data_IF_650658533952
#
_entry.id   IF_650658533952
#
_cell.length_a   1.000
_cell.length_b   1.000
_cell.length_c   1.000
_cell.angle_alpha   90.00
_cell.angle_beta   90.00
_cell.angle_gamma   90.00
#
_symmetry.space_group_name_H-M   'P 1'
#
loop_
_entity.id
_entity.type
_entity.pdbx_description
1 polymer ?
#
# COMPACT_ATOMS: atom_id res chain seq x y z
N UNK A 1 57.38 -24.72 -52.80
CA UNK A 1 56.53 -23.80 -52.18
C UNK A 1 56.92 -24.27 -50.86
N UNK A 2 56.94 -23.58 -49.73
CA UNK A 2 57.09 -23.65 -48.78
C UNK A 2 55.66 -23.52 -47.34
N UNK A 3 55.81 -24.15 -46.54
CA UNK A 3 54.73 -24.70 -45.60
C UNK A 3 54.13 -23.38 -45.08
N UNK A 4 52.65 -23.52 -44.68
CA UNK A 4 52.58 -23.28 -43.24
C UNK A 4 51.50 -24.12 -42.70
N UNK A 5 51.47 -25.20 -41.40
CA UNK A 5 50.90 -26.23 -40.32
C UNK A 5 49.92 -24.78 -40.18
N UNK A 6 49.08 -24.91 -39.55
CA UNK A 6 48.53 -24.56 -38.03
C UNK A 6 47.34 -25.97 -37.62
N UNK A 7 47.94 -25.95 -35.85
CA UNK A 7 47.56 -26.46 -35.25
C UNK A 7 46.22 -26.29 -34.75
N UNK A 8 45.20 -26.82 -34.36
CA UNK A 8 44.11 -27.37 -33.69
C UNK A 8 44.58 -27.41 -32.36
N UNK A 9 44.28 -26.27 -31.42
CA UNK A 9 44.18 -26.53 -29.64
C UNK A 9 42.40 -27.21 -29.70
N UNK A 10 42.65 -28.70 -29.15
CA UNK A 10 41.84 -28.92 -28.08
C UNK A 10 42.05 -28.45 -26.41
N UNK A 11 40.95 -27.53 -26.49
CA UNK A 11 40.36 -27.10 -25.34
C UNK A 11 39.49 -27.78 -24.56
N UNK A 12 39.97 -28.43 -23.51
CA UNK A 12 38.91 -29.35 -22.34
C UNK A 12 38.21 -27.98 -21.70
N UNK A 13 37.02 -27.94 -22.06
CA UNK A 13 36.41 -26.92 -21.17
C UNK A 13 35.09 -28.21 -20.56
N UNK A 14 36.44 -28.58 -19.24
CA UNK A 14 34.90 -29.24 -18.18
C UNK A 14 34.45 -27.79 -17.37
N UNK A 15 33.27 -27.80 -18.18
CA UNK A 15 32.21 -27.09 -17.61
C UNK A 15 31.65 -27.37 -16.96
N UNK A 16 31.50 -28.19 -15.54
CA UNK A 16 30.15 -28.68 -15.08
C UNK A 16 28.97 -28.03 -14.49
N UNK A 17 28.24 -28.43 -15.98
CA UNK A 17 26.61 -27.59 -16.23
C UNK A 17 25.76 -28.28 -14.73
N UNK A 18 25.68 -27.14 -13.71
CA UNK A 18 24.41 -27.33 -13.15
C UNK A 18 23.53 -27.25 -14.05
N UNK A 19 22.57 -28.63 -14.61
CA UNK A 19 21.38 -28.31 -14.75
C UNK A 19 20.88 -28.14 -13.54
N UNK A 20 20.42 -27.24 -13.02
CA UNK A 20 19.46 -27.14 -11.86
C UNK A 20 18.22 -27.91 -12.48
N UNK A 21 17.25 -29.04 -12.21
CA UNK A 21 16.87 -29.85 -12.07
C UNK A 21 15.64 -29.07 -11.77
N UNK A 22 14.85 -28.75 -12.69
CA UNK A 22 13.65 -27.55 -12.28
C UNK A 22 12.74 -28.61 -11.12
N UNK A 23 12.96 -27.73 -9.91
CA UNK A 23 12.30 -28.36 -8.37
C UNK A 23 10.67 -28.30 -9.31
N UNK A 24 9.88 -29.34 -8.75
CA UNK A 24 8.23 -28.96 -9.31
C UNK A 24 7.69 -27.49 -8.64
N UNK A 25 7.13 -27.18 -8.97
CA UNK A 25 6.94 -26.13 -8.92
C UNK A 25 6.20 -25.12 -7.83
N UNK A 26 6.52 -25.23 -6.61
CA UNK A 26 6.16 -25.37 -5.14
C UNK A 26 4.65 -24.10 -5.49
N UNK A 27 3.37 -24.53 -4.79
CA UNK A 27 2.39 -23.55 -4.69
C UNK A 27 2.86 -22.59 -4.01
N UNK A 28 2.75 -21.58 -4.64
CA UNK A 28 3.21 -20.41 -4.47
C UNK A 28 2.34 -19.93 -3.39
N UNK A 29 2.45 -19.38 -2.29
CA UNK A 29 1.63 -18.43 -1.21
C UNK A 29 1.02 -17.05 -2.03
N UNK A 30 0.29 -16.60 -1.77
CA UNK A 30 -0.33 -15.53 -1.94
C UNK A 30 -0.56 -14.71 -0.99
N UNK A 31 -1.47 -15.48 -0.32
CA UNK A 31 -1.63 -14.60 1.35
C UNK A 31 -1.54 -15.72 2.38
N UNK A 32 -1.34 -15.46 3.59
CA UNK A 32 -0.78 -16.54 4.78
C UNK A 32 -1.16 -15.65 5.85
N UNK A 33 -2.08 -16.25 7.24
CA UNK A 33 -2.24 -15.43 8.35
C UNK A 33 -1.51 -15.84 9.30
N UNK A 34 -0.62 -14.88 9.87
CA UNK A 34 0.58 -15.63 10.72
C UNK A 34 -0.24 -15.07 12.30
N UNK A 35 -0.17 -13.66 12.60
CA UNK A 35 -0.73 -12.66 14.02
C UNK A 35 -1.81 -12.03 13.20
N UNK A 36 -2.01 -11.78 12.59
CA UNK A 36 -3.05 -10.33 12.04
C UNK A 36 -3.79 -10.57 10.91
N UNK A 37 -4.92 -9.94 10.41
CA UNK A 37 -5.51 -10.26 9.56
C UNK A 37 -4.71 -9.28 8.28
N UNK A 38 -4.78 -9.36 7.11
CA UNK A 38 -4.37 -9.03 5.93
C UNK A 38 -5.32 -8.14 5.48
N UNK A 39 -5.29 -6.59 5.26
CA UNK A 39 -6.68 -6.25 4.59
C UNK A 39 -6.32 -5.57 3.22
N UNK A 40 -7.06 -6.13 2.31
CA UNK A 40 -7.08 -5.92 0.89
C UNK A 40 -8.06 -4.92 0.42
N UNK A 41 -9.25 -4.67 1.42
CA UNK A 41 -10.11 -3.62 0.73
C UNK A 41 -11.11 -4.44 -0.08
N UNK A 42 -12.34 -3.94 -0.16
CA UNK A 42 -13.31 -4.84 -0.44
C UNK A 42 -14.10 -4.62 -1.66
N UNK A 43 -12.62 -3.85 -2.97
CA UNK A 43 -12.69 -3.62 -4.03
C UNK A 43 -11.29 -4.73 -4.39
N UNK A 44 -10.50 -5.02 -3.40
CA UNK A 44 -9.49 -5.89 -4.00
C UNK A 44 -9.67 -7.60 -4.23
N UNK A 45 -8.38 -8.07 -4.26
CA UNK A 45 -8.34 -9.59 -4.96
C UNK A 45 -8.18 -10.23 -4.04
N UNK A 46 -8.51 -9.66 -2.89
CA UNK A 46 -8.41 -10.92 -1.44
C UNK A 46 -10.55 -11.09 -1.52
N UNK A 47 -11.16 -9.67 -1.66
CA UNK A 47 -13.09 -9.46 -1.40
C UNK A 47 -12.96 -10.99 -3.06
N UNK A 48 -12.76 -11.12 -3.64
CA UNK A 48 -12.87 -12.11 -5.25
C UNK A 48 -12.36 -13.45 -5.00
N UNK A 49 -11.37 -13.18 -4.63
CA UNK A 49 -11.03 -14.94 -4.10
C UNK A 49 -11.69 -15.28 -3.03
N UNK A 50 -12.27 -14.92 -1.61
CA UNK A 50 -13.30 -15.03 -0.64
C UNK A 50 -14.48 -15.28 -1.26
N UNK A 51 -15.06 -14.56 -2.04
CA UNK A 51 -16.55 -14.52 -3.12
C UNK A 51 -16.36 -15.74 -3.92
N UNK A 52 -15.64 -16.31 -4.09
CA UNK A 52 -15.33 -17.54 -4.95
C UNK A 52 -15.10 -18.69 -3.73
N UNK A 53 -14.47 -18.35 -2.89
CA UNK A 53 -14.62 -19.55 -1.85
C UNK A 53 -15.85 -19.77 -1.09
N UNK A 54 -16.69 -18.68 -0.63
CA UNK A 54 -17.81 -18.85 -0.58
C UNK A 54 -18.69 -19.67 -1.18
N UNK A 55 -18.85 -19.47 -2.54
CA UNK A 55 -19.13 -20.08 -3.57
C UNK A 55 -18.73 -21.57 -3.80
N UNK A 56 -17.74 -22.42 -2.97
CA UNK A 56 -17.79 -23.19 -3.10
C UNK A 56 -17.49 -24.06 -1.58
N UNK A 57 -17.82 -23.57 -0.38
CA UNK A 57 -17.12 -23.53 0.52
C UNK A 57 -18.84 -24.40 1.02
N UNK A 58 -20.22 -23.90 0.70
CA UNK A 58 -21.21 -24.88 1.09
C UNK A 58 -20.99 -26.29 0.64
N UNK A 59 -20.62 -26.80 -0.83
CA UNK A 59 -20.56 -28.04 -1.06
C UNK A 59 -19.68 -28.66 -0.49
N UNK A 60 -18.26 -28.37 0.35
CA UNK A 60 -17.30 -28.86 1.29
C UNK A 60 -18.26 -28.54 2.77
N UNK A 61 -18.98 -28.26 3.16
CA UNK A 61 -19.37 -28.44 4.71
C UNK A 61 -19.08 -27.13 5.26
N UNK A 62 -18.92 -26.27 4.75
CA UNK A 62 -18.24 -25.08 5.40
C UNK A 62 -19.82 -23.81 5.62
N UNK A 63 -19.45 -23.15 6.50
CA UNK A 63 -20.79 -22.37 6.66
C UNK A 63 -20.76 -21.26 5.98
N UNK A 64 -19.66 -20.94 4.90
CA UNK A 64 -19.79 -19.60 4.17
C UNK A 64 -18.63 -18.90 4.48
N UNK A 65 -18.43 -17.64 3.71
CA UNK A 65 -17.01 -16.74 3.82
C UNK A 65 -17.83 -15.33 3.19
N UNK A 66 -17.98 -14.35 4.09
CA UNK A 66 -17.85 -12.54 4.15
C UNK A 66 -16.86 -12.29 2.87
N UNK A 67 -17.19 -11.99 1.80
CA UNK A 67 -16.29 -11.39 0.85
C UNK A 67 -16.13 -9.62 1.59
N UNK A 68 -15.55 -9.37 2.24
CA UNK A 68 -14.72 -8.06 2.97
C UNK A 68 -14.00 -7.46 2.36
N UNK A 69 -12.78 -8.53 2.07
CA UNK A 69 -11.39 -8.17 1.75
C UNK A 69 -10.58 -8.27 2.45
N UNK A 70 -11.31 -8.88 3.91
CA UNK A 70 -10.35 -9.17 5.06
C UNK A 70 -9.93 -10.94 4.87
N UNK A 71 -8.20 -10.43 4.21
CA UNK A 71 -7.63 -12.21 4.79
C UNK A 71 -7.24 -12.23 6.25
N UNK A 72 -8.33 -13.07 6.96
CA UNK A 72 -8.21 -13.55 8.41
C UNK A 72 -8.41 -14.85 8.99
N UNK A 73 -8.60 -14.52 10.25
CA UNK A 73 -8.82 -16.67 10.77
C UNK A 73 -9.96 -16.85 9.88
N UNK A 74 -10.65 -16.55 9.59
CA UNK A 74 -12.23 -17.31 9.59
C UNK A 74 -11.37 -17.66 7.33
N UNK A 75 -10.99 -16.91 6.69
CA UNK A 75 -10.42 -17.17 5.75
C UNK A 75 -10.00 -18.33 5.59
N UNK A 76 -8.73 -18.32 6.08
CA UNK A 76 -7.73 -19.67 6.67
C UNK A 76 -8.23 -20.79 6.79
N UNK A 77 -9.45 -20.97 7.85
CA UNK A 77 -10.03 -21.69 8.01
C UNK A 77 -10.91 -22.09 6.97
N UNK A 78 -11.59 -21.18 6.20
CA UNK A 78 -12.59 -21.86 4.75
C UNK A 78 -12.00 -22.47 3.61
N UNK A 79 -10.52 -21.94 3.33
CA UNK A 79 -9.60 -22.14 2.82
C UNK A 79 -8.71 -23.56 3.41
N UNK A 80 -9.16 -23.88 4.09
CA UNK A 80 -8.71 -25.21 4.93
C UNK A 80 -9.60 -26.32 4.26
N UNK A 81 -10.63 -26.05 4.31
CA UNK A 81 -12.12 -26.96 4.36
C UNK A 81 -11.96 -27.16 2.77
N UNK A 82 -12.12 -25.81 1.59
CA UNK A 82 -11.67 -25.82 0.58
C UNK A 82 -11.01 -26.71 -0.28
N UNK A 83 -9.84 -26.27 0.14
CA UNK A 83 -8.32 -27.59 -0.14
C UNK A 83 -8.68 -29.01 -0.22
N UNK A 84 -9.39 -29.47 1.17
CA UNK A 84 -9.84 -30.50 1.12
C UNK A 84 -10.57 -31.22 0.51
N UNK A 85 -11.71 -30.34 -0.06
CA UNK A 85 -12.58 -30.81 -0.46
C UNK A 85 -12.21 -31.76 -1.79
N UNK A 86 -13.13 -32.86 -1.94
CA UNK A 86 -12.55 -34.00 -2.76
C UNK A 86 -12.19 -33.46 -4.45
N UNK A 87 -13.06 -32.40 -4.81
CA UNK A 87 -12.78 -31.82 -6.43
C UNK A 87 -11.63 -30.93 -6.27
N UNK A 88 -11.20 -30.32 -5.14
CA UNK A 88 -10.05 -29.60 -5.19
C UNK A 88 -8.97 -30.35 -4.93
N UNK A 89 -8.72 -31.03 -3.80
CA UNK A 89 -7.84 -31.76 -3.65
C UNK A 89 -7.11 -32.52 -4.22
N UNK A 90 -7.60 -32.89 -5.55
CA UNK A 90 -6.85 -33.68 -6.25
C UNK A 90 -6.57 -32.88 -7.13
N UNK A 91 -6.46 -31.83 -7.66
CA UNK A 91 -5.79 -30.85 -8.18
C UNK A 91 -4.97 -30.31 -7.66
N UNK A 92 -4.79 -30.34 -6.33
CA UNK A 92 -3.46 -29.28 -5.58
C UNK A 92 -2.58 -30.00 -5.25
N UNK A 93 -1.26 -29.79 -5.37
CA UNK A 93 0.49 -30.64 -4.77
C UNK A 93 -0.18 -30.58 -3.45
N UNK A 94 -0.01 -32.55 -3.47
CA UNK A 94 0.25 -33.13 -1.84
C UNK A 94 0.81 -32.12 -0.99
N UNK A 95 1.82 -31.32 -0.66
CA UNK A 95 2.06 -30.63 -0.09
C UNK A 95 1.42 -29.31 -0.10
N UNK A 96 0.44 -28.63 -0.20
CA UNK A 96 0.38 -27.48 -0.77
C UNK A 96 -0.04 -26.19 0.23
N UNK A 97 0.70 -25.50 0.46
CA UNK A 97 0.02 -24.57 1.59
C UNK A 97 -1.41 -24.19 2.34
N UNK A 98 -2.11 -24.65 0.88
CA UNK A 98 -3.63 -24.55 0.64
C UNK A 98 -4.17 -25.29 2.24
N UNK A 99 -3.64 -26.56 2.49
CA UNK A 99 -4.09 -26.85 3.41
C UNK A 99 -3.62 -26.82 4.55
N UNK A 100 -2.70 -25.51 4.90
CA UNK A 100 -2.59 -24.80 5.98
C UNK A 100 -3.25 -23.72 6.15
N UNK A 101 -4.21 -23.70 5.42
CA UNK A 101 -5.35 -22.69 5.36
C UNK A 101 -5.18 -20.74 4.36
N UNK A 102 -3.56 -21.27 3.75
CA UNK A 102 -2.77 -19.96 3.07
C UNK A 102 -3.63 -20.08 1.16
N UNK A 103 -4.08 -18.68 0.70
CA UNK A 103 -4.41 -18.83 -0.56
C UNK A 103 -3.45 -18.73 -1.37
N UNK A 104 -2.99 -20.16 -2.09
CA UNK A 104 -1.69 -20.15 -2.72
C UNK A 104 -2.40 -20.21 -4.31
N UNK A 105 -1.69 -19.96 -5.17
CA UNK A 105 -1.52 -19.53 -6.59
C UNK A 105 -2.20 -20.65 -7.47
N UNK A 106 -1.70 -22.15 -6.76
CA UNK A 106 -2.76 -23.13 -7.55
C UNK A 106 -4.39 -23.20 -7.11
N UNK A 107 -4.60 -23.07 -5.92
CA UNK A 107 -5.74 -22.76 -5.39
C UNK A 107 -6.35 -21.85 -6.33
N UNK A 108 -5.94 -20.05 -6.17
CA UNK A 108 -6.54 -19.29 -6.83
C UNK A 108 -7.26 -19.78 -8.24
N UNK A 109 -6.41 -20.46 -9.15
CA UNK A 109 -6.20 -20.88 -10.37
C UNK A 109 -7.61 -22.22 -10.89
N UNK A 110 -7.72 -22.83 -9.45
CA UNK A 110 -9.23 -23.33 -9.35
C UNK A 110 -10.47 -22.90 -9.26
N UNK A 111 -10.26 -21.72 -8.57
CA UNK A 111 -11.60 -20.64 -8.25
C UNK A 111 -11.89 -20.02 -8.47
N UNK A 112 -10.81 -19.55 -9.56
CA UNK A 112 -10.58 -18.27 -10.74
C UNK A 112 -10.27 -18.06 -11.76
N UNK A 113 -10.54 -19.23 -13.04
CA UNK A 113 -9.56 -19.58 -13.94
C UNK A 113 -9.34 -18.54 -14.99
N UNK A 114 -10.24 -17.76 -14.79
CA UNK A 114 -10.24 -16.61 -15.60
C UNK A 114 -9.64 -14.78 -15.01
N UNK A 115 -9.68 -14.84 -13.63
CA UNK A 115 -9.08 -13.78 -13.24
C UNK A 115 -7.66 -13.88 -12.73
N UNK A 116 -7.28 -13.30 -13.43
CA UNK A 116 -5.24 -13.25 -13.35
C UNK A 116 -5.12 -13.49 -11.52
N UNK A 117 -3.78 -14.05 -10.73
CA UNK A 117 -3.74 -13.63 -9.68
C UNK A 117 -2.91 -12.43 -9.04
N UNK A 118 -3.12 -12.14 -7.98
CA UNK A 118 -2.60 -10.89 -7.44
C UNK A 118 -1.17 -10.81 -7.98
N UNK A 119 -0.85 -9.61 -8.66
CA UNK A 119 0.38 -9.06 -8.86
C UNK A 119 1.71 -9.43 -8.01
N UNK A 120 2.91 -9.24 -7.87
CA UNK A 120 3.94 -8.34 -6.76
C UNK A 120 3.39 -6.69 -6.32
N UNK A 121 3.05 -6.40 -7.21
CA UNK A 121 2.19 -5.09 -7.06
C UNK A 121 1.02 -4.67 -6.02
N UNK A 122 0.19 -5.62 -6.32
CA UNK A 122 -0.95 -5.34 -5.80
C UNK A 122 -1.04 -6.57 -4.54
N UNK A 123 0.09 -6.95 -4.27
CA UNK A 123 0.13 -8.09 -2.64
C UNK A 123 1.32 -7.10 -1.98
N UNK A 124 1.93 -6.40 -2.41
CA UNK A 124 2.34 -4.93 -1.45
C UNK A 124 1.69 -3.79 -1.11
N UNK A 125 0.61 -3.67 -2.01
CA UNK A 125 -0.70 -2.69 -2.30
C UNK A 125 -1.22 -3.02 -0.26
N UNK A 126 -1.56 -4.72 -0.73
CA UNK A 126 -2.46 -5.11 0.23
C UNK A 126 -1.85 -4.93 1.94
N UNK A 127 -0.17 -5.33 1.86
CA UNK A 127 0.37 -4.64 3.39
C UNK A 127 0.51 -3.45 3.39
N UNK A 128 0.49 -2.33 2.57
CA UNK A 128 0.58 -0.95 2.68
C UNK A 128 -1.15 -0.68 3.24
N UNK A 129 -2.14 -1.48 2.48
CA UNK A 129 -3.59 -0.89 2.86
C UNK A 129 -3.87 -1.54 4.40
N UNK A 130 -3.37 -2.68 4.83
CA UNK A 130 -3.31 -3.55 5.88
C UNK A 130 -2.96 -2.61 7.20
N UNK A 131 -2.03 -1.22 7.21
CA UNK A 131 -1.49 -0.55 7.66
C UNK A 131 -2.46 0.66 7.57
N UNK A 132 -3.03 1.37 6.67
CA UNK A 132 -3.70 2.61 6.36
C UNK A 132 -5.16 2.26 7.47
N UNK A 133 -5.62 0.77 6.85
CA UNK A 133 -6.81 0.46 7.51
C UNK A 133 -7.88 1.30 6.96
N UNK A 134 -7.82 1.53 5.71
CA UNK A 134 -8.84 2.60 4.72
C UNK A 134 -8.81 1.97 3.49
N UNK A 135 -10.24 2.54 2.78
CA UNK A 135 -10.90 1.82 1.54
C UNK A 135 -11.73 2.86 0.62
N UNK A 136 -11.64 2.76 -0.60
CA UNK A 136 -11.91 3.76 -1.55
C UNK A 136 -13.57 4.46 -1.06
N UNK A 137 -13.81 4.18 0.14
CA UNK A 137 -15.02 4.68 0.32
C UNK A 137 -15.11 5.09 1.53
N UNK A 138 -14.05 5.54 2.43
CA UNK A 138 -13.23 5.96 3.49
C UNK A 138 -12.92 7.28 3.11
N UNK A 139 -14.01 8.27 4.00
CA UNK A 139 -13.29 9.98 4.23
C UNK A 139 -13.11 10.18 5.59
N UNK A 140 -12.13 10.69 5.31
CA UNK A 140 -11.71 11.38 6.95
C UNK A 140 -11.91 12.98 7.09
N UNK A 141 -12.42 13.32 7.60
CA UNK A 141 -12.32 15.03 8.12
C UNK A 141 -11.16 15.08 8.83
N UNK A 142 -10.22 16.08 8.76
CA UNK A 142 -8.85 16.06 9.70
C UNK A 142 -8.74 17.63 10.46
N UNK A 143 -10.25 18.17 9.77
CA UNK A 143 -10.34 19.40 11.08
C UNK A 143 -10.89 19.28 12.41
N UNK A 144 -11.79 17.97 12.74
CA UNK A 144 -11.91 17.99 14.04
C UNK A 144 -12.43 16.17 14.21
N UNK A 145 -11.96 15.34 14.71
CA UNK A 145 -11.46 14.26 14.71
C UNK A 145 -12.05 13.77 16.55
N UNK A 146 -12.21 14.74 16.99
CA UNK A 146 -13.08 14.09 18.21
C UNK A 146 -14.51 13.76 18.14
N UNK A 147 -14.81 12.59 19.14
CA UNK A 147 -15.62 12.18 19.40
C UNK A 147 -16.44 12.56 19.75
N UNK A 148 -17.92 12.47 20.39
CA UNK A 148 -18.93 13.25 19.26
C UNK A 148 -18.22 14.22 18.02
N UNK A 149 -18.65 13.94 17.22
CA UNK A 149 -17.85 15.00 15.75
C UNK A 149 -18.73 16.76 16.86
N UNK A 150 -17.63 17.39 16.00
CA UNK A 150 -18.20 19.25 16.44
C UNK A 150 -19.45 18.72 15.33
N UNK A 151 -20.41 19.88 16.24
CA UNK A 151 -21.68 20.43 15.42
C UNK A 151 -22.02 22.15 15.61
N UNK A 152 -22.59 22.36 15.15
CA UNK A 152 -22.87 24.44 15.60
C UNK A 152 -24.19 24.08 16.71
N UNK A 153 -24.43 23.13 17.05
CA UNK A 153 -25.34 22.84 18.30
C UNK A 153 -24.84 22.77 19.30
N UNK A 154 -23.39 22.59 19.51
CA UNK A 154 -22.72 22.12 20.82
C UNK A 154 -21.04 22.94 20.11
N UNK A 155 -21.30 23.91 20.11
CA UNK A 155 -20.05 24.78 19.72
C UNK A 155 -18.64 24.19 21.16
N UNK A 156 -19.31 24.19 22.13
CA UNK A 156 -17.82 24.38 23.29
C UNK A 156 -17.17 23.15 23.04
N UNK A 157 -17.08 21.81 22.40
CA UNK A 157 -16.56 20.94 22.38
C UNK A 157 -15.12 21.43 21.51
N UNK A 158 -13.47 20.95 22.65
CA UNK A 158 -12.52 21.43 22.25
C UNK A 158 -12.45 19.96 21.04
N UNK A 159 -12.12 20.44 19.76
CA UNK A 159 -11.75 19.91 18.30
C UNK A 159 -10.26 19.44 18.56
N UNK A 160 -9.78 18.11 18.09
CA UNK A 160 -8.59 17.36 18.11
C UNK A 160 -8.44 16.87 16.61
N UNK A 161 -6.66 17.20 16.38
CA UNK A 161 -6.51 17.09 15.03
C UNK A 161 -5.05 16.43 15.18
N UNK A 162 -4.91 15.48 14.44
CA UNK A 162 -3.50 15.00 14.49
C UNK A 162 -2.83 15.40 13.05
N UNK A 163 -3.51 15.75 12.30
CA UNK A 163 -2.74 16.60 10.77
C UNK A 163 -4.02 17.39 10.64
N UNK A 164 -3.50 18.19 10.78
CA UNK A 164 -3.94 19.62 10.54
C UNK A 164 -4.08 20.40 9.02
N UNK A 165 -2.69 19.69 8.46
CA UNK A 165 -2.24 19.90 7.14
C UNK A 165 -3.05 19.34 6.27
N UNK A 166 -3.74 18.35 6.59
CA UNK A 166 -4.70 16.95 5.18
C UNK A 166 -5.88 17.75 5.03
N UNK A 167 -6.29 18.58 5.92
CA UNK A 167 -8.02 18.90 5.85
C UNK A 167 -8.97 17.65 5.51
N UNK A 168 -8.85 16.85 4.59
CA UNK A 168 -9.47 16.05 4.41
C UNK A 168 -8.33 14.70 3.35
N UNK A 169 -8.49 13.63 4.12
CA UNK A 169 -8.25 12.50 3.44
C UNK A 169 -8.78 11.31 3.06
N UNK A 170 -8.48 10.94 1.67
CA UNK A 170 -9.57 10.02 1.33
C UNK A 170 -8.97 8.61 0.68
N UNK A 171 -9.64 7.04 0.61
CA UNK A 171 -9.35 6.25 0.06
C UNK A 171 -8.00 6.10 0.47
N UNK A 172 -7.31 4.50 -0.11
CA UNK A 172 -6.50 3.57 0.29
C UNK A 172 -5.50 4.09 0.69
N UNK A 173 -4.69 5.03 -0.06
CA UNK A 173 -3.48 5.97 0.02
C UNK A 173 -3.39 6.50 0.81
N UNK A 174 -4.30 7.25 1.80
CA UNK A 174 -5.18 8.54 2.41
C UNK A 174 -4.64 9.60 1.25
N UNK A 175 -5.10 9.94 0.07
CA UNK A 175 -5.25 11.13 -0.13
C UNK A 175 -5.43 11.94 0.05
N UNK A 176 -4.61 12.98 0.12
CA UNK A 176 -5.00 14.78 0.60
C UNK A 176 -5.84 16.16 0.25
N UNK A 177 -6.42 16.59 0.63
CA UNK A 177 -7.04 17.69 0.06
C UNK A 177 -6.27 19.35 0.74
N UNK A 178 -5.73 18.68 1.15
CA UNK A 178 -4.44 20.03 2.00
C UNK A 178 -3.01 19.91 1.29
N UNK A 179 -1.75 19.92 1.94
CA UNK A 179 -0.81 19.58 1.65
C UNK A 179 -0.37 18.94 0.57
N UNK A 180 -0.84 17.54 0.28
CA UNK A 180 -0.73 16.99 -1.45
C UNK A 180 -1.29 17.55 -2.39
N UNK A 181 -2.31 17.70 -2.02
CA UNK A 181 -3.84 17.79 -2.73
C UNK A 181 -4.29 17.34 -3.99
N UNK A 182 -3.87 15.72 -3.47
CA UNK A 182 -3.97 14.39 -4.37
C UNK A 182 -5.40 14.53 -4.48
N UNK A 183 -6.34 14.72 -3.44
CA UNK A 183 -7.51 14.39 -4.13
C UNK A 183 -8.15 15.44 -5.14
N UNK A 184 -7.52 16.79 -5.01
CA UNK A 184 -7.50 17.65 -6.48
C UNK A 184 -6.97 17.07 -7.30
N UNK A 185 -5.92 16.30 -7.58
CA UNK A 185 -5.67 15.90 -8.84
C UNK A 185 -6.56 14.73 -9.35
N UNK A 186 -7.22 13.79 -8.27
CA UNK A 186 -7.55 12.66 -8.89
C UNK A 186 -9.07 12.75 -9.18
N UNK A 187 -9.27 14.18 -8.81
CA UNK A 187 -10.84 14.45 -8.91
C UNK A 187 -10.72 15.24 -10.14
N UNK A 188 -9.83 16.01 -10.73
CA UNK A 188 -9.61 16.56 -11.65
C UNK A 188 -9.36 15.55 -12.92
N UNK A 189 -8.91 14.54 -12.85
CA UNK A 189 -8.41 13.54 -13.82
C UNK A 189 -9.67 12.64 -13.81
N UNK A 190 -10.92 12.27 -13.07
CA UNK A 190 -11.82 11.40 -13.13
C UNK A 190 -12.49 12.60 -13.93
N UNK A 191 -12.92 13.84 -13.42
CA UNK A 191 -13.83 15.06 -13.97
C UNK A 191 -13.73 15.13 -15.80
N UNK A 192 -12.42 15.02 -16.37
CA UNK A 192 -11.31 15.14 -17.48
C UNK A 192 -12.44 14.23 -18.35
N UNK A 193 -12.29 13.06 -17.72
CA UNK A 193 -12.39 12.13 -18.51
C UNK A 193 -14.20 10.98 -18.42
N UNK A 194 -14.44 11.23 -17.32
CA UNK A 194 -15.86 10.79 -16.99
C UNK A 194 -16.75 11.96 -15.95
N UNK A 195 -16.88 13.25 -16.42
CA UNK A 195 -17.69 13.96 -15.28
C UNK A 195 -18.88 13.85 -14.62
N UNK A 196 -19.64 13.16 -15.84
CA UNK A 196 -20.55 12.50 -15.11
C UNK A 196 -20.76 11.63 -14.00
N UNK A 197 -19.85 10.95 -13.54
CA UNK A 197 -19.50 10.28 -12.53
C UNK A 197 -19.14 11.09 -11.15
N UNK A 198 -18.83 12.21 -11.16
CA UNK A 198 -18.67 13.24 -10.20
C UNK A 198 -20.59 13.99 -9.77
N UNK A 199 -20.74 14.29 -10.94
CA UNK A 199 -22.05 14.60 -10.65
C UNK A 199 -23.31 13.66 -10.01
N UNK A 200 -23.24 12.23 -10.73
CA UNK A 200 -23.76 11.06 -9.94
C UNK A 200 -23.22 10.53 -8.69
N UNK A 201 -22.22 10.91 -7.87
CA UNK A 201 -21.44 10.69 -6.38
C UNK A 201 -21.96 12.15 -5.63
N UNK A 202 -21.81 13.29 -6.16
CA UNK A 202 -22.05 14.40 -5.09
C UNK A 202 -23.27 15.41 -5.20
N UNK A 203 -24.31 14.72 -6.61
CA UNK A 203 -25.43 15.47 -6.80
C UNK A 203 -25.09 17.40 -6.72
N UNK A 204 -25.85 17.78 -5.82
CA UNK A 204 -25.74 18.97 -5.75
C UNK A 204 -24.25 19.88 -5.15
N UNK A 205 -23.76 19.45 -4.78
CA UNK A 205 -22.16 19.57 -4.24
C UNK A 205 -21.08 19.38 -5.34
N UNK A 206 -21.48 18.57 -6.67
CA UNK A 206 -20.82 18.36 -7.81
C UNK A 206 -20.00 19.46 -7.86
N UNK A 207 -20.49 20.87 -8.38
CA UNK A 207 -19.64 22.11 -8.30
C UNK A 207 -19.28 22.55 -7.30
N UNK A 208 -19.43 22.14 -5.99
CA UNK A 208 -18.48 22.48 -5.13
C UNK A 208 -17.35 22.05 -5.04
N UNK A 209 -17.10 20.71 -5.25
CA UNK A 209 -16.25 19.60 -5.75
C UNK A 209 -15.02 20.08 -6.78
N UNK A 210 -15.99 19.98 -8.23
CA UNK A 210 -14.91 21.38 -9.33
C UNK A 210 -14.38 22.48 -8.43
N UNK A 211 -15.08 23.03 -8.05
CA UNK A 211 -14.29 24.20 -7.35
C UNK A 211 -13.08 23.88 -6.29
N UNK A 212 -13.60 23.59 -5.51
CA UNK A 212 -12.15 22.80 -5.01
C UNK A 212 -10.70 22.62 -5.51
N UNK A 213 -10.91 21.73 -6.78
CA UNK A 213 -10.25 21.11 -7.76
C UNK A 213 -8.84 22.44 -7.85
N UNK A 214 -9.12 23.26 -7.81
CA UNK A 214 -8.66 24.73 -8.31
C UNK A 214 -8.02 25.74 -7.37
N UNK A 215 -8.64 25.23 -5.77
CA UNK A 215 -8.44 26.48 -4.94
C UNK A 215 -7.07 26.31 -4.20
N UNK A 216 -6.13 27.24 -4.06
CA UNK A 216 -5.23 26.90 -3.31
C UNK A 216 -5.12 26.87 -1.68
N UNK A 217 -3.79 26.97 -1.12
CA UNK A 217 -3.86 26.13 0.28
C UNK A 217 -4.88 26.56 1.32
N UNK A 218 -5.01 28.22 1.58
CA UNK A 218 -6.00 28.67 2.23
C UNK A 218 -7.08 28.71 2.02
N UNK A 219 -7.81 28.98 0.75
CA UNK A 219 -8.74 29.03 0.01
C UNK A 219 -9.88 27.21 -0.05
N UNK A 220 -8.97 26.60 0.04
CA UNK A 220 -9.13 24.97 0.18
C UNK A 220 -9.35 25.00 1.39
N UNK A 221 -8.51 25.45 2.43
CA UNK A 221 -8.70 25.47 3.98
C UNK A 221 -10.11 25.81 4.26
N UNK A 222 -10.29 27.14 4.15
CA UNK A 222 -11.72 27.94 4.96
C UNK A 222 -12.59 27.41 3.86
N UNK A 223 -12.35 26.93 2.53
CA UNK A 223 -13.77 25.95 2.57
C UNK A 223 -14.64 24.44 2.67
N UNK A 224 -13.17 23.81 2.76
CA UNK A 224 -13.41 22.65 3.05
C UNK A 224 -13.83 22.74 4.62
N UNK A 225 -13.22 23.73 5.72
CA UNK A 225 -13.59 24.07 6.87
C UNK A 225 -15.47 24.20 6.60
N UNK A 226 -15.77 25.44 5.78
CA UNK A 226 -17.17 25.74 6.06
C UNK A 226 -17.81 24.23 5.30
N UNK A 227 -17.62 23.31 4.93
CA UNK A 227 -18.33 22.41 4.44
C UNK A 227 -18.61 21.26 5.76
N UNK A 228 -16.84 20.89 6.57
CA UNK A 228 -17.35 20.65 7.64
C UNK A 228 -18.38 20.80 9.23
N UNK A 229 -18.00 22.22 8.84
CA UNK A 229 -19.03 22.91 10.16
C UNK A 229 -20.43 22.64 9.16
N UNK A 230 -20.91 22.71 8.92
CA UNK A 230 -22.28 21.98 7.82
C UNK A 230 -22.52 20.67 8.02
N UNK A 231 -23.40 20.32 9.29
CA UNK A 231 -23.82 18.71 9.36
C UNK A 231 -24.29 18.12 7.95
N UNK A 232 -24.93 18.96 7.20
CA UNK A 232 -25.90 18.57 5.90
C UNK A 232 -24.64 18.20 4.64
N UNK A 233 -23.63 19.19 4.65
CA UNK A 233 -22.66 19.57 3.33
C UNK A 233 -22.04 18.42 3.88
N UNK A 234 -21.50 18.19 5.26
CA UNK A 234 -20.50 17.15 5.43
C UNK A 234 -21.28 15.78 5.35
N UNK A 235 -21.66 15.59 5.60
CA UNK A 235 -22.53 14.35 5.16
C UNK A 235 -23.10 14.28 3.80
N UNK A 236 -23.19 14.78 3.04
CA UNK A 236 -23.40 14.50 1.53
C UNK A 236 -21.88 14.46 0.86
N UNK A 237 -20.76 15.29 1.40
CA UNK A 237 -19.67 14.95 0.96
C UNK A 237 -19.01 13.16 1.36
N UNK A 238 -19.11 13.44 2.70
CA UNK A 238 -18.81 11.74 3.06
C UNK A 238 -19.63 10.63 2.32
N UNK A 239 -20.80 10.79 2.06
CA UNK A 239 -21.69 9.33 1.51
C UNK A 239 -20.52 9.92 0.14
N UNK A 240 -20.81 11.27 -0.63
CA UNK A 240 -20.55 11.55 -1.90
C UNK A 240 -19.30 10.67 -1.98
N UNK A 241 -17.74 10.98 -1.61
CA UNK A 241 -16.20 10.28 -1.68
C UNK A 241 -16.89 8.73 -1.66
N UNK A 242 -17.73 8.03 -0.81
CA UNK A 242 -18.28 6.71 -0.78
C UNK A 242 -18.75 6.13 -1.87
N UNK A 243 -19.81 6.87 -2.23
CA UNK A 243 -19.97 6.68 -3.92
C UNK A 243 -19.26 6.75 -4.74
N UNK A 244 -18.28 8.25 -5.01
CA UNK A 244 -17.30 8.31 -6.07
C UNK A 244 -15.98 7.04 -6.26
N UNK A 245 -15.67 6.58 -4.85
CA UNK A 245 -14.58 5.88 -4.79
C UNK A 245 -15.06 3.96 -5.13
N UNK A 246 -16.77 4.22 -5.23
CA UNK A 246 -17.53 2.78 -5.82
C UNK A 246 -17.39 2.60 -7.07
N UNK A 247 -17.25 3.59 -7.93
CA UNK A 247 -16.62 3.20 -9.85
C UNK A 247 -15.33 3.00 -10.09
N UNK A 248 -15.33 2.13 -10.60
CA UNK A 248 -14.26 1.22 -11.47
C UNK A 248 -13.08 2.23 -11.97
N UNK A 249 -13.94 3.14 -12.33
CA UNK A 249 -12.71 4.30 -13.14
C UNK A 249 -12.49 5.34 -12.33
N UNK A 250 -13.00 5.59 -10.99
CA UNK A 250 -12.56 6.04 -9.73
C UNK A 250 -11.67 5.98 -9.48
N UNK A 251 -11.58 4.33 -8.64
CA UNK A 251 -10.32 3.69 -8.47
C UNK A 251 -9.15 3.60 -9.38
N UNK A 252 -9.55 3.05 -10.67
CA UNK A 252 -8.62 3.14 -11.72
C UNK A 252 -7.85 4.50 -11.93
N UNK A 253 -8.60 5.67 -11.63
CA UNK A 253 -8.07 7.30 -11.76
C UNK A 253 -7.21 7.41 -10.49
N UNK A 254 -7.64 6.53 -9.57
CA UNK A 254 -6.98 7.08 -8.23
C UNK A 254 -5.46 6.33 -8.70
N UNK A 255 -5.58 4.88 -8.51
CA UNK A 255 -4.39 4.34 -8.83
C UNK A 255 -3.24 4.42 -9.99
N UNK A 256 -3.56 5.73 -11.05
CA UNK A 256 -2.41 6.06 -12.10
C UNK A 256 -2.54 7.57 -11.26
N UNK A 257 -2.90 7.58 -10.50
CA UNK A 257 -2.52 9.10 -9.60
C UNK A 257 -0.81 8.63 -9.10
N UNK A 258 -1.34 7.62 -7.79
CA UNK A 258 -0.04 6.93 -7.53
C UNK A 258 1.20 6.36 -8.24
N UNK A 259 0.56 5.96 -9.61
CA UNK A 259 1.55 5.46 -10.07
C UNK A 259 2.32 6.60 -11.56
N UNK A 260 1.72 7.59 -11.12
CA UNK A 260 2.39 8.79 -11.81
C UNK A 260 3.70 9.79 -11.05
N UNK A 261 4.65 10.14 -12.34
CA UNK A 261 5.44 10.91 -11.34
C UNK A 261 5.75 11.96 -10.21
N UNK A 262 4.01 12.81 -10.69
CA UNK A 262 3.78 13.59 -9.63
C UNK A 262 3.46 12.61 -7.93
N UNK A 263 3.42 11.63 -7.90
CA UNK A 263 3.12 11.08 -6.95
C UNK A 263 4.04 9.95 -6.39
N UNK A 264 3.72 8.97 -5.82
CA UNK A 264 4.64 7.60 -5.40
C UNK A 264 5.65 7.07 -6.27
N UNK A 265 5.21 6.89 -7.67
CA UNK A 265 6.48 6.75 -8.44
C UNK A 265 7.33 7.11 -8.86
N UNK A 266 7.55 8.45 -8.59
CA UNK A 266 8.73 9.90 -8.55
C UNK A 266 9.57 9.20 -6.94
N UNK A 267 8.95 8.50 -6.12
CA UNK A 267 9.54 8.05 -5.05
C UNK A 267 10.24 7.15 -5.02
N UNK A 268 9.44 6.09 -5.73
CA UNK A 268 10.07 4.88 -6.10
C UNK A 268 11.07 4.62 -6.81
N UNK A 269 10.76 5.36 -8.27
CA UNK A 269 12.10 5.35 -8.74
C UNK A 269 13.86 6.04 -7.95
N UNK A 270 13.76 6.56 -7.11
CA UNK A 270 14.53 7.32 -6.42
C UNK A 270 15.20 5.76 -5.58
N UNK A 271 14.54 4.51 -5.23
CA UNK A 271 14.95 3.77 -4.37
C UNK A 271 15.53 2.92 -5.12
N UNK A 272 14.59 2.68 -6.74
CA UNK A 272 15.61 1.75 -7.46
C UNK A 272 16.80 2.18 -7.89
N UNK A 273 16.36 3.71 -7.86
CA UNK A 273 17.95 4.30 -8.27
C UNK A 273 19.09 4.34 -7.21
N UNK A 274 18.84 4.05 -5.85
CA UNK A 274 19.41 3.63 -4.51
C UNK A 274 19.98 2.47 -4.57
N UNK A 275 19.15 1.37 -4.99
CA UNK A 275 19.88 0.12 -5.30
C UNK A 275 20.65 -0.29 -6.07
N UNK A 276 20.69 0.38 -7.66
CA UNK A 276 21.22 0.88 -8.70
C UNK A 276 22.76 1.06 -8.35
N UNK A 277 22.87 2.05 -7.36
CA UNK A 277 23.90 2.89 -7.03
C UNK A 277 24.94 2.16 -5.99
N UNK A 278 24.17 1.47 -5.43
CA UNK A 278 24.81 -0.14 -4.35
C UNK A 278 25.07 -1.11 -4.84
N UNK A 279 24.68 -1.50 -5.62
CA UNK A 279 24.96 -2.56 -6.89
C UNK A 279 24.13 -3.67 -6.60
N UNK A 280 22.82 -3.54 -6.13
CA UNK A 280 22.05 -4.83 -5.35
C UNK A 280 20.89 -4.84 -6.36
N UNK A 281 20.17 -5.98 -6.54
CA UNK A 281 19.30 -6.17 -7.26
C UNK A 281 18.20 -6.25 -6.65
N UNK A 282 16.69 -5.04 -6.33
CA UNK A 282 15.58 -5.29 -5.62
C UNK A 282 14.69 -6.86 -6.35
N UNK A 283 14.37 -6.85 -5.03
CA UNK A 283 13.34 -7.97 -4.72
C UNK A 283 12.12 -7.62 -4.64
N UNK A 284 10.68 -8.88 -5.06
CA UNK A 284 9.47 -8.16 -4.39
C UNK A 284 9.57 -7.73 -3.03
N UNK A 285 10.39 -8.19 -2.17
CA UNK A 285 10.21 -7.43 -0.31
C UNK A 285 10.87 -6.29 -1.03
N UNK A 286 11.76 -5.94 -1.48
CA UNK A 286 11.88 -4.28 -1.86
C UNK A 286 11.28 -3.70 -2.49
N UNK A 287 10.26 -4.03 -3.38
CA UNK A 287 9.34 -3.22 -4.67
C UNK A 287 8.18 -3.18 -3.07
N UNK A 288 7.84 -3.70 -2.34
CA UNK A 288 6.79 -3.25 -1.14
C UNK A 288 7.52 -2.50 -0.19
N UNK A 289 8.62 -2.78 0.34
CA UNK A 289 9.22 -1.61 1.39
C UNK A 289 9.80 -0.06 0.45
N UNK A 290 9.63 -0.20 -1.03
CA UNK A 290 9.46 1.43 -1.44
C UNK A 290 8.51 1.97 -1.63
N UNK A 291 7.37 0.92 -2.09
CA UNK A 291 5.77 1.42 -2.19
C UNK A 291 5.84 1.86 -0.89
N UNK A 292 5.78 1.23 0.42
CA UNK A 292 5.26 1.55 1.67
C UNK A 292 5.84 2.88 2.22
N UNK A 293 7.37 3.12 2.20
CA UNK A 293 8.34 4.11 2.28
C UNK A 293 7.84 5.41 1.29
N UNK A 294 7.12 5.31 0.42
CA UNK A 294 6.87 5.94 -0.58
C UNK A 294 5.84 6.84 -0.51
N UNK A 295 4.51 5.96 0.10
CA UNK A 295 3.16 6.36 0.71
C UNK A 295 3.27 7.23 1.95
N UNK A 296 4.65 6.71 2.91
CA UNK A 296 4.66 7.28 4.41
C UNK A 296 5.88 8.63 4.26
N UNK A 297 6.75 8.54 3.56
CA UNK A 297 7.64 9.47 3.65
C UNK A 297 8.14 9.83 2.41
N UNK A 298 9.67 10.97 2.35
CA UNK A 298 10.31 11.03 1.08
C UNK A 298 11.41 10.21 0.88
N UNK A 299 11.97 9.69 -0.01
CA UNK A 299 12.80 8.95 -0.05
C UNK A 299 14.30 10.49 0.24
N UNK A 300 15.47 9.78 0.69
CA UNK A 300 17.03 10.63 0.63
C UNK A 300 16.79 11.39 -0.64
N UNK A 301 17.35 12.64 -0.59
CA UNK A 301 17.61 13.38 -1.48
C UNK A 301 18.70 13.38 -2.52
N UNK A 302 19.73 12.33 -2.08
CA UNK A 302 20.74 11.76 -3.06
C UNK A 302 20.98 10.76 -2.72
N UNK A 303 21.02 9.36 -3.81
CA UNK A 303 21.26 8.11 -3.58
C UNK A 303 22.74 8.08 -3.59
N UNK A 304 23.53 8.64 -4.28
CA UNK A 304 24.95 8.51 -3.95
C UNK A 304 25.33 8.51 -2.33
N UNK A 305 25.07 9.47 -1.83
CA UNK A 305 25.47 10.01 -0.07
C UNK A 305 24.72 8.95 0.59
N UNK A 306 23.09 8.72 0.48
CA UNK A 306 22.67 7.66 1.13
C UNK A 306 23.23 6.10 0.21
N UNK A 307 23.73 5.68 -0.84
CA UNK A 307 24.78 4.56 -0.66
C UNK A 307 26.00 4.10 0.15
N UNK A 308 26.66 5.48 0.52
CA UNK A 308 27.63 5.39 1.26
C UNK A 308 27.51 5.31 2.20
N UNK A 309 26.85 5.90 2.99
CA UNK A 309 26.36 5.73 4.33
C UNK A 309 25.86 4.60 4.68
N UNK A 310 25.17 3.42 3.91
CA UNK A 310 24.60 2.50 3.69
C UNK A 310 25.98 1.09 3.88
N UNK A 311 26.81 1.27 2.88
CA UNK A 311 27.94 0.79 2.84
C UNK A 311 28.46 0.95 4.06
N UNK A 312 29.09 2.14 4.36
CA UNK A 312 29.48 2.39 5.84
C UNK A 312 29.05 1.41 7.00
N UNK A 313 27.94 1.77 7.33
CA UNK A 313 27.46 0.96 8.40
C UNK A 313 27.14 -0.57 8.17
N UNK A 314 26.90 -1.23 6.95
CA UNK A 314 26.74 -2.52 6.70
C UNK A 314 28.57 -3.10 6.96
N UNK A 315 29.32 -2.32 6.60
CA UNK A 315 30.90 -2.90 6.62
C UNK A 315 31.39 -2.83 8.00
N UNK A 316 30.72 -1.74 9.01
CA UNK A 316 31.12 -1.47 10.60
C UNK A 316 30.47 -2.56 11.37
N UNK A 317 29.57 -3.54 10.91
CA UNK A 317 28.87 -4.54 10.94
C UNK A 317 29.06 -6.06 10.34
N UNK A 318 30.18 -5.86 9.92
CA UNK A 318 30.47 -7.19 9.42
C UNK A 318 29.61 -7.85 8.35
N UNK A 319 28.37 -6.90 8.03
CA UNK A 319 27.37 -7.43 6.78
C UNK A 319 27.54 -7.47 5.42
N UNK A 320 27.27 -8.34 4.65
CA UNK A 320 27.32 -7.79 3.15
C UNK A 320 26.16 -7.39 2.76
N UNK A 321 26.44 -6.50 1.60
CA UNK A 321 25.43 -5.91 0.87
C UNK A 321 24.06 -6.81 0.25
N UNK A 322 23.63 -7.48 0.91
CA UNK A 322 22.16 -8.00 0.53
C UNK A 322 20.88 -7.40 0.77
N UNK A 323 19.92 -7.72 -0.20
CA UNK A 323 18.46 -6.82 -0.11
C UNK A 323 17.97 -6.97 1.44
N UNK A 324 17.85 -7.44 2.19
CA UNK A 324 17.45 -7.86 4.11
C UNK A 324 18.30 -6.67 4.70
N UNK A 325 19.48 -6.56 4.53
CA UNK A 325 20.43 -5.58 5.27
C UNK A 325 20.55 -4.40 4.71
N UNK A 326 20.14 -4.21 3.47
CA UNK A 326 20.07 -2.85 2.66
C UNK A 326 18.71 -2.11 3.41
N UNK A 327 17.80 -2.68 3.28
CA UNK A 327 16.75 -2.79 4.00
C UNK A 327 16.40 -1.84 5.70
N UNK A 328 17.50 -3.22 6.36
CA UNK A 328 17.36 -2.92 7.89
C UNK A 328 18.26 -1.47 7.76
N UNK A 329 19.50 -1.30 6.81
CA UNK A 329 20.43 -0.34 7.50
C UNK A 329 19.95 1.51 7.20
N UNK A 330 18.45 0.98 5.73
CA UNK A 330 17.96 2.00 5.44
C UNK A 330 17.15 2.63 6.58
N UNK A 331 16.76 1.58 7.63
CA UNK A 331 15.62 2.02 8.28
C UNK A 331 16.30 2.61 9.44
N UNK A 332 17.57 1.86 10.02
CA UNK A 332 18.19 2.81 11.36
C UNK A 332 18.80 4.27 10.44
N UNK A 333 19.32 4.53 9.48
CA UNK A 333 19.90 5.60 8.88
C UNK A 333 19.15 6.56 8.49
N UNK A 334 17.89 6.26 8.19
CA UNK A 334 16.78 7.61 7.44
C UNK A 334 15.59 6.80 8.18
N UNK A 335 15.47 7.08 9.18
CA UNK A 335 14.27 7.38 10.63
C UNK A 335 13.44 8.43 10.16
N UNK A 336 11.83 8.29 10.02
CA UNK A 336 10.75 9.14 9.96
C UNK A 336 10.87 10.11 10.96
N UNK A 337 10.99 11.43 11.20
CA UNK A 337 10.84 11.89 12.10
C UNK A 337 9.53 11.83 12.82
N UNK A 338 9.49 12.16 14.55
CA UNK A 338 7.78 11.93 15.02
C UNK A 338 7.04 11.19 15.48
N UNK A 339 7.10 9.93 14.73
CA UNK A 339 6.61 8.53 14.48
C UNK A 339 7.70 7.46 14.21
N UNK A 340 8.96 7.73 14.63
CA UNK A 340 10.19 6.44 14.48
C UNK A 340 9.83 4.83 15.10
N UNK A 341 8.85 5.16 15.98
CA UNK A 341 8.76 3.36 16.19
C UNK A 341 7.70 2.45 15.74
N UNK A 342 6.07 3.70 15.42
CA UNK A 342 5.44 3.37 14.52
C UNK A 342 6.25 2.93 12.93
N UNK A 343 6.84 3.81 12.70
CA UNK A 343 7.50 3.18 11.09
C UNK A 343 8.39 2.23 11.05
N UNK A 344 9.06 2.33 12.47
CA UNK A 344 10.78 1.21 12.70
C UNK A 344 9.41 -0.12 12.04
N UNK A 345 8.43 -0.21 13.03
CA UNK A 345 7.70 -1.51 13.32
C UNK A 345 6.95 -2.04 11.93
N UNK A 346 6.32 -0.71 10.88
CA UNK A 346 6.51 -1.31 9.72
C UNK A 346 7.34 -1.96 8.98
N UNK A 347 8.51 -1.11 8.83
CA UNK A 347 9.92 -1.66 8.25
C UNK A 347 10.40 -3.01 8.26
N UNK A 348 10.47 -2.81 9.58
CA UNK A 348 10.44 -4.61 10.18
C UNK A 348 9.75 -5.94 9.34
N UNK A 349 8.82 -5.44 8.73
CA UNK A 349 7.83 -6.13 7.94
C UNK A 349 8.89 -6.62 6.96
N UNK A 350 9.63 -6.17 6.67
CA UNK A 350 10.35 -6.26 4.99
C UNK A 350 11.88 -6.57 5.50
N UNK A 351 12.27 -7.40 6.42
CA UNK A 351 13.46 -7.77 7.00
C UNK A 351 13.18 -8.64 7.73
N UNK A 352 12.20 -8.88 8.56
CA UNK A 352 12.57 -9.99 9.96
C UNK A 352 12.08 -11.32 8.89
N UNK A 353 11.71 -11.83 8.04
CA UNK A 353 11.96 -13.07 7.21
C UNK A 353 13.10 -13.60 6.99
N UNK A 354 14.10 -12.27 6.80
CA UNK A 354 15.40 -12.93 6.48
C UNK A 354 16.26 -13.17 7.57
N UNK A 355 16.09 -12.20 8.42
CA UNK A 355 16.84 -11.89 9.46
C UNK A 355 16.43 -13.21 10.96
N UNK A 356 15.23 -13.43 10.61
CA UNK A 356 14.38 -14.08 12.18
C UNK A 356 14.02 -13.25 13.39
N UNK A 357 13.20 -13.90 14.01
CA UNK A 357 12.57 -12.37 15.04
C UNK A 357 14.02 -12.63 16.16
N UNK A 358 14.41 -13.35 16.42
CA UNK A 358 15.62 -13.20 17.18
C UNK A 358 16.69 -12.57 16.92
N UNK A 359 17.30 -12.37 15.14
CA UNK A 359 17.55 -11.20 14.92
C UNK A 359 17.49 -9.96 15.00
N UNK A 360 16.46 -9.79 15.58
CA UNK A 360 15.96 -7.84 15.77
C UNK A 360 16.84 -7.47 17.29
N UNK A 361 16.89 -6.15 16.71
CA UNK A 361 17.23 -5.87 18.11
C UNK A 361 16.12 -5.15 19.05
N UNK A 362 15.98 -4.97 20.35
CA UNK A 362 15.00 -5.01 21.69
C UNK A 362 14.01 -3.53 21.20
N UNK A 363 14.49 -2.43 20.05
CA UNK A 363 13.72 -1.71 19.55
C UNK A 363 13.00 -2.31 18.52
N UNK A 364 13.76 -2.93 17.31
CA UNK A 364 12.88 -2.88 16.12
C UNK A 364 11.69 -4.18 16.72
N UNK A 365 12.44 -5.18 17.84
CA UNK A 365 11.37 -6.31 18.04
C UNK A 365 10.10 -5.54 19.10
N UNK A 366 10.10 -4.28 19.69
CA UNK A 366 9.12 -4.00 20.40
C UNK A 366 8.31 -2.64 19.04
N UNK A 367 8.69 -2.24 18.42
CA UNK A 367 8.14 -1.56 17.38
C UNK A 367 7.40 -2.50 16.69
N UNK A 368 7.60 -3.47 15.70
CA UNK A 368 7.25 -4.50 15.05
C UNK A 368 5.68 -5.08 15.56
N UNK A 369 6.34 -5.51 16.76
CA UNK A 369 5.30 -5.81 17.77
C UNK A 369 4.01 -5.20 18.36
N UNK A 370 4.35 -3.46 18.20
CA UNK A 370 3.49 -2.59 18.43
C UNK A 370 2.59 -2.43 16.76
N UNK A 371 3.36 -2.74 16.19
CA UNK A 371 2.97 -2.86 14.52
C UNK A 371 2.38 -3.58 13.99
N UNK A 372 1.75 -4.64 15.13
CA UNK A 372 0.60 -5.73 14.76
C UNK A 372 1.34 -6.81 13.90
N UNK A 373 3.12 -7.34 14.22
CA UNK A 373 3.73 -8.57 13.65
C UNK A 373 3.80 -8.76 12.47
N UNK A 374 3.12 -7.97 10.94
CA UNK A 374 3.43 -8.37 10.22
C UNK A 374 4.38 -8.34 9.21
N UNK A 375 4.46 -9.29 8.37
CA UNK A 375 5.82 -9.90 7.30
C UNK A 375 5.48 -9.19 6.37
N UNK A 376 6.11 -9.24 5.56
CA UNK A 376 6.06 -9.36 4.03
C UNK A 376 5.56 -10.91 2.86
N UNK A 377 6.39 -11.81 4.20
CA UNK A 377 5.58 -12.83 3.31
C UNK A 377 4.18 -13.60 4.23
N UNK A 378 3.22 -12.51 4.42
CA UNK A 378 1.86 -12.67 4.73
C UNK A 378 1.21 -12.60 3.49
N UNK A 379 1.64 -11.71 2.77
CA UNK A 379 1.22 -10.89 1.41
C UNK A 379 1.78 -11.69 -0.16
N UNK A 380 2.62 -13.04 0.62
CA UNK A 380 3.69 -13.78 0.25
C UNK A 380 4.79 -13.02 -0.91
N UNK A 381 5.36 -11.83 -0.34
CA UNK A 381 6.13 -11.52 -0.93
C UNK A 381 7.52 -12.01 -1.17
N UNK A 382 8.58 -11.81 -1.93
CA UNK A 382 9.55 -13.27 -1.21
C UNK A 382 11.05 -12.16 -1.69
N UNK A 383 12.17 -12.71 -1.00
CA UNK A 383 13.53 -12.46 -1.62
C UNK A 383 13.72 -13.14 -2.84
N UNK A 384 13.38 -14.17 -2.44
CA UNK A 384 13.76 -14.81 -3.66
C UNK A 384 13.16 -14.68 -5.53
N UNK A 385 12.30 -13.72 -5.65
CA UNK A 385 11.71 -13.29 -6.33
C UNK A 385 12.36 -11.86 -6.87
N UNK A 386 12.95 -11.31 -8.40
CA UNK A 386 12.86 -9.94 -8.27
C UNK A 386 11.70 -8.90 -8.42
N UNK A 387 12.16 -7.96 -8.08
CA UNK A 387 10.92 -6.88 -8.14
C UNK A 387 10.53 -6.53 -9.24
N UNK A 388 9.11 -6.07 -9.80
CA UNK A 388 8.48 -5.96 -10.88
C UNK A 388 9.29 -4.79 -11.42
N UNK A 389 9.43 -4.58 -12.53
CA UNK A 389 9.07 -3.48 -13.24
C UNK A 389 8.30 -2.22 -12.81
N UNK A 390 8.95 -1.30 -12.22
CA UNK A 390 8.39 0.03 -12.06
C UNK A 390 7.22 0.29 -13.56
N UNK A 391 5.97 0.03 -13.27
CA UNK A 391 4.95 0.90 -14.52
C UNK A 391 4.91 2.18 -13.85
N UNK A 392 5.21 3.45 -14.87
CA UNK A 392 4.56 4.69 -14.54
C UNK A 392 3.25 4.77 -15.92
N UNK A 393 2.37 5.67 -14.88
CA UNK A 393 1.87 6.82 -16.29
C UNK A 393 1.87 7.99 -16.41
N UNK A 394 1.18 8.76 -17.11
CA UNK A 394 1.90 9.91 -17.18
C UNK A 394 1.16 10.83 -16.25
N UNK A 395 1.32 11.99 -15.99
CA UNK A 395 0.52 13.05 -15.49
C UNK A 395 -0.17 13.61 -16.09
N UNK A 396 -1.00 13.53 -15.27
CA UNK A 396 -2.16 14.74 -16.20
C UNK A 396 -1.79 16.21 -15.94
N UNK A 397 -2.11 17.18 -16.71
CA UNK A 397 -1.83 18.80 -16.25
C UNK A 397 -1.81 19.36 -14.95
N UNK A 398 -1.45 19.91 -14.42
CA UNK A 398 -1.89 20.30 -13.18
C UNK A 398 -3.25 21.08 -13.16
N UNK A 399 -4.24 21.25 -12.36
CA UNK A 399 -5.25 21.98 -12.44
C UNK A 399 -4.97 23.62 -11.75
N UNK A 400 -3.49 23.88 -11.27
CA UNK A 400 -2.78 24.88 -11.34
C UNK A 400 -2.97 25.42 -10.01
N UNK A 401 -4.00 24.96 -9.07
CA UNK A 401 -4.19 25.15 -7.56
C UNK A 401 -3.86 26.28 -7.17
N UNK A 402 -4.42 27.37 -7.94
CA UNK A 402 -4.14 28.89 -7.48
C UNK A 402 -4.90 29.96 -7.40
N UNK A 403 -6.00 29.60 -7.51
CA UNK A 403 -7.36 29.98 -7.43
C UNK A 403 -7.55 30.56 -5.79
N UNK A 404 -7.57 32.23 -5.58
CA UNK A 404 -8.01 32.44 -4.16
C UNK A 404 -9.37 33.16 -4.05
N UNK A 405 -10.61 32.38 -2.92
CA UNK A 405 -11.67 33.08 -2.81
C UNK A 405 -11.89 34.17 -2.31
N UNK A 406 -12.28 34.79 -2.45
CA UNK A 406 -12.75 35.86 -2.36
C UNK A 406 -14.40 36.29 -2.04
N UNK A 407 -15.57 37.13 -0.97
CA UNK A 407 -14.55 36.52 0.21
C UNK A 407 -14.70 34.91 0.65
N UNK A 408 -13.81 35.27 1.71
CA UNK A 408 -13.27 33.64 2.39
C UNK A 408 -14.66 33.29 3.14
N UNK A 409 -15.16 31.68 2.58
CA UNK A 409 -15.81 31.14 3.34
C UNK A 409 -15.65 31.46 5.34
N UNK A 410 -16.69 31.72 5.73
CA UNK A 410 -16.68 31.90 7.51
C UNK A 410 -16.26 30.07 8.01
N UNK A 411 -15.57 29.99 8.91
CA UNK A 411 -15.39 28.94 9.90
C UNK A 411 -15.19 28.73 11.26
N UNK A 412 -15.93 27.88 12.00
CA UNK A 412 -15.74 27.99 13.53
C UNK A 412 -14.40 27.97 14.00
N UNK A 413 -13.63 29.35 14.95
CA UNK A 413 -12.47 28.60 15.57
C UNK A 413 -11.86 27.77 16.21
N UNK A 414 -12.78 27.08 16.85
CA UNK A 414 -12.38 25.88 17.31
C UNK A 414 -12.18 24.94 15.96
N UNK A 415 -13.07 24.75 15.11
CA UNK A 415 -12.99 24.01 13.77
C UNK A 415 -11.51 24.17 13.18
N UNK A 416 -11.19 25.56 12.75
CA UNK A 416 -10.12 26.14 11.77
C UNK A 416 -8.68 25.58 12.91
N UNK A 417 -8.79 25.87 14.49
CA UNK A 417 -7.76 25.51 15.23
C UNK A 417 -7.40 24.39 16.16
N UNK A 418 -7.76 23.35 15.50
CA UNK A 418 -7.96 22.58 16.57
C UNK A 418 -6.60 22.23 17.28
N UNK A 419 -6.71 21.46 18.51
CA UNK A 419 -5.49 20.96 19.28
C UNK A 419 -5.28 19.63 19.28
N UNK A 420 -3.36 19.42 19.43
CA UNK A 420 -3.26 18.18 18.86
C UNK A 420 -4.00 17.18 19.96
N UNK A 421 -4.20 15.77 20.45
CA UNK A 421 -4.57 14.89 20.86
C UNK A 421 -3.29 14.80 22.07
N UNK A 422 -3.82 14.43 23.20
CA UNK A 422 -2.86 14.40 24.31
C UNK A 422 -2.32 13.00 23.86
N UNK A 423 -1.14 12.98 24.31
CA UNK A 423 -0.06 11.44 23.85
C UNK A 423 -1.26 10.66 24.88
N UNK A 424 -1.49 9.29 24.42
CA UNK A 424 -1.71 8.60 25.15
C UNK A 424 -0.85 8.17 26.14
N UNK A 425 -1.34 7.94 27.59
CA UNK A 425 -0.43 7.01 28.83
C UNK A 425 0.01 6.05 28.38
N UNK A 426 1.23 5.37 28.04
CA UNK A 426 2.06 4.85 28.32
C UNK A 426 2.30 3.61 28.28
#
# INVERSE_FOLDING_TARGET
MIRFATTTIWIAALGGGYVAAAHAQEDVTLYAVHDRAIFDGKFGKVARAQAALDGVAHGCGSPGLKADGVFGVDSARVVKVVAACPPLKKKLPDGSPAFKGELTLELWKQLLPDVPPPSADERAQSLVLTYEATDYDHLEWNFCQSKPLWSSAHPEKTCFSNDRSSFVTWGPRGATAGGGQEVQWIVARVDASAPALVDQAFGSEAGALRKLVHLNGESARRFLCSVFADDQRRAVWTDGFARFGSFAAVRTAYQQHYASPVSDASKMRSFFELYRTLGVVPTEVDYGFFLDRSTQSSPPDDSGVSAMKIRKLLSSKGLPLTPPNVRRAFSQLFPTSNVDDDRLGRDVAFFVDAISESGLTKKEARAWNRKWRMRASDVGLSDARPAPSLSTVPSIDSPGFAEALSPLPSCPESVMHPVRPPKPAA
#
